data_IF_326364120424
#
_entry.id   IF_326364120424
#
_cell.length_a   1.000
_cell.length_b   1.000
_cell.length_c   1.000
_cell.angle_alpha   90.00
_cell.angle_beta   90.00
_cell.angle_gamma   90.00
#
_symmetry.space_group_name_H-M   'P 1'
#
loop_
_entity.id
_entity.type
_entity.pdbx_description
1 polymer ?
#
# COMPACT_ATOMS: atom_id res chain seq x y z
N UNK A 1 -21.25 -26.21 -5.24
CA UNK A 1 -21.24 -25.52 -3.98
C UNK A 1 -20.40 -24.32 -4.62
N UNK A 2 -21.17 -22.36 -4.37
CA UNK A 2 -20.48 -21.23 -4.51
C UNK A 2 -19.54 -21.77 -3.35
N UNK A 3 -18.07 -21.52 -3.72
CA UNK A 3 -17.18 -21.31 -2.55
C UNK A 3 -17.64 -19.82 -1.88
N UNK A 4 -17.67 -20.11 -0.85
CA UNK A 4 -17.67 -19.07 0.16
C UNK A 4 -16.49 -18.89 0.95
N UNK A 5 -15.38 -18.75 0.27
CA UNK A 5 -14.43 -18.28 0.87
C UNK A 5 -13.34 -16.98 0.44
N UNK A 6 -13.22 -16.14 1.14
CA UNK A 6 -12.54 -15.20 0.94
C UNK A 6 -11.16 -15.01 1.49
N UNK A 7 -10.27 -15.34 0.58
CA UNK A 7 -8.38 -15.02 1.19
C UNK A 7 -8.29 -13.05 1.18
N UNK A 8 -7.18 -13.39 2.33
CA UNK A 8 -7.12 -11.79 2.97
C UNK A 8 -5.73 -12.40 3.28
N UNK A 9 -4.81 -11.55 2.20
CA UNK A 9 -3.42 -11.47 2.10
C UNK A 9 -2.90 -10.32 3.06
N UNK A 10 -2.17 -10.17 4.40
CA UNK A 10 -1.84 -9.41 4.78
C UNK A 10 -0.96 -9.73 5.94
N UNK A 11 -0.34 -8.77 7.09
CA UNK A 11 0.43 -9.33 7.92
C UNK A 11 0.07 -9.62 8.98
N UNK A 12 0.41 -9.84 10.32
CA UNK A 12 0.22 -10.79 11.51
C UNK A 12 -0.66 -9.40 12.10
N UNK A 13 -2.73 -10.60 12.12
CA UNK A 13 -3.65 -9.95 12.37
C UNK A 13 -3.76 -9.34 13.82
N UNK A 14 -2.72 -10.11 14.36
CA UNK A 14 -2.84 -9.14 15.84
C UNK A 14 -2.39 -7.85 15.99
N UNK A 15 -1.37 -7.38 15.07
CA UNK A 15 -0.98 -6.06 14.85
C UNK A 15 -1.78 -5.30 14.28
N UNK A 16 -3.31 -5.74 13.73
CA UNK A 16 -4.25 -4.71 12.92
C UNK A 16 -4.86 -3.53 14.26
N UNK A 17 -5.20 -2.56 14.28
CA UNK A 17 -6.30 -2.00 14.91
C UNK A 17 -7.72 -1.79 14.33
N UNK A 18 -7.86 -2.98 15.47
CA UNK A 18 -9.99 -3.03 14.94
C UNK A 18 -10.03 -1.62 15.04
N UNK A 19 -10.39 -0.49 15.07
CA UNK A 19 -10.93 0.68 14.61
C UNK A 19 -10.58 1.76 13.47
N UNK A 20 -9.17 1.47 13.10
CA UNK A 20 -8.92 2.53 12.05
C UNK A 20 -8.44 1.29 10.91
N UNK A 21 -8.28 0.05 10.85
CA UNK A 21 -7.22 -0.84 10.00
C UNK A 21 -8.84 -1.16 8.79
N UNK A 22 -8.76 -0.86 8.06
CA UNK A 22 -9.79 -1.32 6.84
C UNK A 22 -9.91 -2.50 6.38
N UNK A 23 -8.88 -3.46 6.92
CA UNK A 23 -8.88 -4.83 6.52
C UNK A 23 -9.94 -5.70 7.67
N UNK A 24 -9.79 -5.19 8.81
CA UNK A 24 -10.58 -5.54 9.67
C UNK A 24 -12.50 -5.32 9.53
N UNK A 25 -12.08 -4.24 8.89
CA UNK A 25 -13.73 -3.97 8.48
C UNK A 25 -13.92 -4.59 7.28
N UNK A 26 -13.19 -4.73 6.19
CA UNK A 26 -13.70 -5.22 5.58
C UNK A 26 -13.84 -6.93 5.61
N UNK A 27 -13.29 -7.38 6.49
CA UNK A 27 -13.07 -8.81 6.61
C UNK A 27 -14.83 -8.90 7.79
N UNK A 28 -15.26 -7.85 8.53
CA UNK A 28 -16.06 -8.13 9.11
C UNK A 28 -17.51 -8.08 8.28
N UNK A 29 -17.36 -7.26 7.32
CA UNK A 29 -18.75 -6.67 6.08
C UNK A 29 -18.84 -8.18 5.22
N UNK A 30 -17.55 -8.70 4.75
CA UNK A 30 -17.43 -10.04 4.40
C UNK A 30 -17.96 -11.28 4.83
N UNK A 31 -17.97 -10.98 6.53
CA UNK A 31 -18.47 -12.14 7.60
C UNK A 31 -20.00 -12.06 7.31
N UNK A 32 -20.45 -11.03 7.21
CA UNK A 32 -21.83 -10.39 7.05
C UNK A 32 -22.74 -10.84 5.89
N UNK A 33 -22.14 -10.97 4.93
CA UNK A 33 -22.27 -11.43 3.65
C UNK A 33 -22.54 -13.32 3.92
N UNK A 34 -22.06 -13.71 5.06
CA UNK A 34 -21.87 -15.54 5.10
C UNK A 34 -20.46 -15.64 4.01
N UNK A 35 -19.30 -15.34 4.07
CA UNK A 35 -17.86 -15.82 3.67
C UNK A 35 -17.58 -15.92 4.84
N UNK A 36 -16.81 -17.13 4.77
CA UNK A 36 -15.45 -17.59 5.42
C UNK A 36 -14.46 -16.80 4.99
N UNK A 37 -13.67 -16.02 6.32
CA UNK A 37 -11.82 -15.44 5.98
C UNK A 37 -11.18 -16.51 5.50
N UNK A 38 -10.32 -16.19 5.45
CA UNK A 38 -8.87 -17.58 4.81
C UNK A 38 -7.93 -16.36 4.97
N UNK A 39 -7.34 -16.03 6.02
CA UNK A 39 -5.80 -15.28 6.20
C UNK A 39 -4.92 -15.92 6.21
N UNK A 40 -3.77 -15.36 5.82
CA UNK A 40 -2.38 -15.16 5.47
C UNK A 40 -1.58 -14.68 5.48
N UNK A 41 -0.24 -14.71 5.95
CA UNK A 41 0.88 -13.69 6.00
C UNK A 41 1.30 -14.16 4.18
N UNK A 42 1.82 -12.81 3.44
CA UNK A 42 2.60 -13.12 2.39
C UNK A 42 3.82 -13.67 1.70
N UNK A 43 4.55 -14.37 3.15
CA UNK A 43 5.52 -15.35 3.13
C UNK A 43 5.45 -16.54 3.57
N UNK A 44 3.86 -17.11 3.78
CA UNK A 44 3.43 -17.92 3.70
C UNK A 44 2.68 -18.77 2.13
N UNK A 45 2.66 -17.60 1.25
CA UNK A 45 2.38 -18.49 0.13
C UNK A 45 3.52 -18.72 -0.93
N UNK A 46 3.01 -20.13 -1.40
CA UNK A 46 3.60 -21.17 -2.20
C UNK A 46 3.08 -21.31 -3.24
N UNK A 47 4.01 -21.55 -4.48
CA UNK A 47 3.62 -22.38 -5.55
C UNK A 47 3.79 -23.79 -5.50
N UNK A 48 3.23 -24.86 -5.38
CA UNK A 48 3.82 -25.98 -5.38
C UNK A 48 2.91 -27.07 -6.64
N UNK A 49 3.94 -27.79 -7.45
CA UNK A 49 2.93 -28.20 -8.67
C UNK A 49 2.10 -27.31 -9.54
N UNK A 50 2.16 -25.98 -9.72
CA UNK A 50 1.27 -25.28 -10.35
C UNK A 50 0.60 -25.17 -9.53
N UNK A 51 0.22 -25.41 -8.17
CA UNK A 51 -0.62 -24.81 -7.75
C UNK A 51 0.03 -23.28 -7.01
N UNK A 52 -1.49 -22.41 -6.36
CA UNK A 52 -0.87 -21.10 -5.80
C UNK A 52 -1.58 -21.75 -4.49
N UNK A 53 -0.74 -21.87 -3.61
CA UNK A 53 -1.24 -22.14 -1.72
C UNK A 53 -0.49 -21.75 -0.82
N UNK A 54 -1.63 -21.19 0.22
CA UNK A 54 -1.18 -20.66 1.31
C UNK A 54 -1.76 -21.35 2.65
N UNK A 55 -0.51 -21.20 3.48
CA UNK A 55 -0.49 -21.87 4.60
C UNK A 55 -0.95 -20.14 5.65
N UNK A 56 -1.98 -20.54 6.32
CA UNK A 56 -3.05 -19.74 6.95
C UNK A 56 -4.12 -20.51 8.20
N UNK A 57 -4.64 -19.46 8.10
CA UNK A 57 -6.00 -19.52 8.68
C UNK A 57 -7.25 -19.63 8.66
N UNK A 58 -8.53 -19.90 8.82
CA UNK A 58 -9.72 -19.16 9.01
C UNK A 58 -9.98 -18.49 10.51
N UNK A 59 -10.03 -17.15 10.01
CA UNK A 59 -10.37 -16.34 11.32
C UNK A 59 -11.92 -15.98 11.06
N UNK A 60 -12.26 -15.31 12.18
CA UNK A 60 -13.56 -14.63 12.41
C UNK A 60 -13.35 -13.21 13.05
N UNK A 61 -13.40 -12.40 12.71
CA UNK A 61 -13.15 -10.93 12.98
C UNK A 61 -14.45 -10.63 13.63
N UNK A 62 -14.50 -9.49 14.68
CA UNK A 62 -15.49 -8.44 15.29
C UNK A 62 -14.59 -7.18 15.62
N UNK A 63 -14.69 -6.38 15.04
CA UNK A 63 -14.36 -5.12 15.31
C UNK A 63 -14.76 -4.22 16.61
N UNK A 64 -15.95 -4.64 17.09
CA UNK A 64 -16.74 -4.31 18.28
C UNK A 64 -15.81 -4.95 19.42
N UNK A 65 -15.21 -5.79 19.78
CA UNK A 65 -14.44 -6.45 20.36
C UNK A 65 -13.27 -5.82 21.00
N UNK A 66 -12.74 -6.22 22.24
CA UNK A 66 -11.47 -5.83 22.17
C UNK A 66 -10.82 -6.60 22.01
N UNK A 67 -10.96 -8.27 22.00
CA UNK A 67 -10.48 -9.17 20.80
C UNK A 67 -10.99 -9.31 19.82
N UNK A 68 -10.83 -8.64 18.99
CA UNK A 68 -11.81 -8.32 17.75
C UNK A 68 -11.24 -9.54 16.43
N UNK A 69 -10.56 -10.59 16.70
CA UNK A 69 -10.25 -11.90 16.07
C UNK A 69 -10.18 -12.88 16.69
N UNK A 70 -10.98 -14.45 16.50
CA UNK A 70 -10.63 -15.91 16.59
C UNK A 70 -10.15 -16.21 15.87
N UNK A 71 -9.23 -17.10 16.15
CA UNK A 71 -8.58 -18.61 15.00
C UNK A 71 -9.61 -19.42 14.87
N UNK A 72 -10.00 -19.78 14.10
CA UNK A 72 -10.62 -20.58 14.04
C UNK A 72 -10.01 -21.89 13.74
N UNK A 73 -9.41 -22.44 12.82
CA UNK A 73 -8.71 -23.61 12.12
C UNK A 73 -7.47 -22.96 11.17
N UNK A 74 -6.23 -23.64 11.75
CA UNK A 74 -5.39 -23.16 10.59
C UNK A 74 -5.04 -24.27 10.06
N UNK A 75 -4.86 -24.07 8.59
CA UNK A 75 -4.39 -24.73 7.68
C UNK A 75 -4.09 -24.39 6.09
N UNK A 76 -3.78 -25.83 5.17
CA UNK A 76 -2.98 -24.96 3.95
C UNK A 76 -4.27 -25.13 2.85
N UNK A 77 -4.50 -23.53 1.77
CA UNK A 77 -5.04 -23.34 1.28
C UNK A 77 -4.92 -23.00 -0.43
N UNK A 78 -5.51 -24.20 -1.02
CA UNK A 78 -5.44 -23.51 -2.85
C UNK A 78 -6.41 -22.81 -3.11
N UNK A 79 -5.26 -21.06 -3.14
CA UNK A 79 -5.92 -19.94 -3.64
C UNK A 79 -7.28 -20.00 -4.56
N UNK A 80 -6.77 -20.58 -5.73
CA UNK A 80 -8.17 -20.63 -6.84
C UNK A 80 -9.48 -20.83 -6.46
N UNK A 81 -9.04 -21.89 -5.19
CA UNK A 81 -10.57 -22.44 -4.67
C UNK A 81 -11.41 -21.02 -3.84
N UNK A 82 -10.68 -19.86 -3.51
CA UNK A 82 -11.56 -18.80 -3.22
C UNK A 82 -12.69 -18.09 -4.31
N UNK A 83 -13.30 -17.87 -3.32
CA UNK A 83 -14.79 -16.72 -4.16
C UNK A 83 -13.88 -15.26 -4.87
N UNK A 84 -12.75 -14.22 -4.11
CA UNK A 84 -11.37 -13.60 -4.07
C UNK A 84 -10.74 -13.32 -3.04
N UNK A 85 -9.37 -12.75 -3.68
CA UNK A 85 -8.52 -12.99 -2.87
C UNK A 85 -8.41 -11.40 -2.65
N UNK A 86 -7.80 -10.78 -1.27
CA UNK A 86 -7.86 -9.32 -1.12
C UNK A 86 -6.11 -9.01 -0.49
N UNK A 87 -5.61 -8.57 -1.21
CA UNK A 87 -3.75 -8.35 -0.69
C UNK A 87 -4.21 -7.02 0.00
N UNK A 88 -4.05 -6.95 1.12
CA UNK A 88 -4.08 -5.73 2.38
C UNK A 88 -2.90 -6.14 3.08
N UNK A 89 -1.55 -6.57 2.68
CA UNK A 89 0.03 -6.64 3.37
C UNK A 89 0.20 -4.89 3.05
N UNK A 90 1.17 -4.35 4.32
CA UNK A 90 1.80 -3.18 4.01
C UNK A 90 2.88 -3.14 3.53
N UNK A 91 3.17 -1.81 3.21
CA UNK A 91 5.08 -1.76 2.73
C UNK A 91 5.34 -2.33 3.78
N UNK A 92 6.80 -2.23 3.21
CA UNK A 92 7.74 -2.13 2.12
C UNK A 92 7.36 -2.51 0.79
N UNK A 93 7.45 -1.67 0.00
CA UNK A 93 7.37 -2.19 -1.45
C UNK A 93 8.33 -2.69 -1.81
N UNK A 94 8.56 -3.48 -1.68
CA UNK A 94 10.43 -4.15 -1.88
C UNK A 94 9.94 -5.48 -2.88
N UNK A 95 10.93 -6.27 -3.18
CA UNK A 95 11.25 -7.61 -3.82
C UNK A 95 10.37 -8.73 -3.34
N UNK A 96 10.33 -8.66 -2.18
CA UNK A 96 9.22 -9.69 -1.33
C UNK A 96 7.79 -9.57 -1.37
N UNK A 97 7.11 -8.31 -1.65
CA UNK A 97 6.16 -7.85 -2.04
C UNK A 97 5.89 -7.63 -3.50
N UNK A 98 6.95 -7.31 -4.14
CA UNK A 98 7.07 -7.86 -5.67
C UNK A 98 6.52 -9.19 -6.21
N UNK A 99 7.51 -10.30 -5.63
CA UNK A 99 7.61 -11.85 -5.73
C UNK A 99 6.06 -12.41 -5.38
N UNK A 100 5.56 -12.05 -4.57
CA UNK A 100 4.33 -11.83 -3.83
C UNK A 100 3.00 -12.12 -4.51
N UNK A 101 3.18 -10.52 -5.29
CA UNK A 101 2.33 -10.40 -6.37
C UNK A 101 2.51 -11.22 -7.78
N UNK A 102 3.81 -11.78 -8.33
CA UNK A 102 3.90 -12.60 -9.30
C UNK A 102 3.39 -13.67 -8.99
N UNK A 103 3.14 -14.19 -7.86
CA UNK A 103 2.89 -15.34 -7.53
C UNK A 103 1.28 -15.31 -8.00
N UNK A 104 0.47 -14.46 -7.26
CA UNK A 104 -0.59 -14.14 -7.15
C UNK A 104 -0.98 -14.14 -8.87
N UNK A 105 -0.15 -13.32 -9.73
CA UNK A 105 -0.53 -12.68 -11.15
C UNK A 105 -0.60 -14.18 -12.11
N UNK A 106 -0.42 -15.45 -11.61
CA UNK A 106 0.12 -16.78 -12.20
C UNK A 106 -2.01 -17.38 -12.32
N UNK A 107 -2.94 -16.93 -10.98
CA UNK A 107 -3.89 -17.56 -10.69
C UNK A 107 -4.82 -16.28 -11.17
N UNK A 108 -4.74 -15.03 -11.64
CA UNK A 108 -5.90 -13.99 -11.86
C UNK A 108 -6.57 -14.79 -13.07
N UNK A 109 -6.70 -15.50 -13.86
CA UNK A 109 -7.56 -15.65 -14.52
C UNK A 109 -8.72 -16.63 -14.06
N UNK A 110 -8.01 -17.21 -12.72
CA UNK A 110 -8.91 -17.99 -11.88
C UNK A 110 -9.58 -18.39 -10.94
N UNK A 111 -9.54 -16.55 -10.22
CA UNK A 111 -9.83 -15.94 -9.09
C UNK A 111 -9.49 -14.65 -9.01
N UNK A 112 -10.93 -13.72 -9.03
CA UNK A 112 -11.03 -12.33 -8.67
C UNK A 112 -10.10 -11.68 -7.53
N UNK A 113 -8.92 -10.79 -7.80
CA UNK A 113 -7.43 -10.58 -6.91
C UNK A 113 -7.85 -9.25 -7.07
N UNK A 114 -8.16 -8.51 -5.82
CA UNK A 114 -8.51 -6.91 -5.38
C UNK A 114 -6.93 -6.63 -4.29
N UNK A 115 -6.37 -5.92 -4.66
CA UNK A 115 -6.00 -5.05 -6.28
C UNK A 115 -5.68 -6.08 -6.79
N UNK A 116 -5.74 -5.78 -8.58
CA UNK A 116 -4.91 -6.10 -9.57
C UNK A 116 -3.30 -6.63 -8.81
N UNK A 117 -2.59 -8.19 -8.96
CA UNK A 117 -1.10 -8.03 -8.87
C UNK A 117 -0.56 -7.03 -9.96
N UNK A 118 -0.92 -7.01 -11.40
CA UNK A 118 -0.26 -6.52 -12.49
C UNK A 118 0.03 -4.57 -11.98
N UNK A 119 -1.24 -4.40 -11.88
CA UNK A 119 -1.53 -3.13 -11.38
C UNK A 119 -0.96 -2.01 -10.41
N UNK A 120 -0.86 -3.62 -9.10
CA UNK A 120 0.19 -3.09 -8.03
C UNK A 120 1.50 -2.93 -8.58
N UNK A 121 1.98 -3.59 -9.13
CA UNK A 121 3.33 -3.08 -9.65
C UNK A 121 3.31 -2.20 -10.65
N UNK A 122 2.69 -1.88 -11.34
CA UNK A 122 3.13 -0.70 -12.55
C UNK A 122 2.41 0.44 -12.24
N UNK A 123 1.77 0.30 -10.83
CA UNK A 123 1.12 1.81 -10.28
C UNK A 123 1.76 2.02 -8.93
N UNK A 124 3.33 2.65 -9.17
CA UNK A 124 4.14 3.39 -8.39
C UNK A 124 3.27 4.81 -7.65
N UNK A 125 2.94 4.65 -6.23
CA UNK A 125 2.54 5.58 -5.77
C UNK A 125 3.10 7.00 -6.60
N UNK A 126 4.13 7.19 -6.43
CA UNK A 126 4.77 8.90 -6.90
C UNK A 126 5.32 9.04 -8.23
N UNK A 127 5.50 8.01 -8.81
CA UNK A 127 6.37 7.87 -10.12
C UNK A 127 5.08 8.05 -10.91
N UNK A 128 3.82 7.09 -10.77
CA UNK A 128 2.40 7.19 -11.51
C UNK A 128 2.02 8.66 -12.07
N UNK A 129 2.05 9.29 -10.68
CA UNK A 129 1.68 11.29 -11.02
C UNK A 129 2.09 11.61 -11.93
N UNK A 130 3.45 11.49 -12.05
CA UNK A 130 4.26 12.27 -13.54
C UNK A 130 3.21 12.07 -14.83
N UNK A 131 2.23 11.35 -15.08
CA UNK A 131 1.10 11.19 -16.21
C UNK A 131 0.29 12.83 -15.65
N UNK A 132 0.01 12.66 -14.86
CA UNK A 132 -0.84 14.20 -14.20
C UNK A 132 -0.19 15.40 -13.70
N UNK A 133 1.31 15.75 -14.39
CA UNK A 133 1.59 17.12 -13.70
C UNK A 133 0.87 18.53 -13.60
N UNK A 134 -0.12 18.65 -14.70
CA UNK A 134 -0.82 19.39 -14.86
C UNK A 134 -1.23 19.77 -13.26
N UNK A 135 -1.99 18.87 -12.53
CA UNK A 135 -2.29 18.76 -10.81
C UNK A 135 -1.47 18.67 -9.74
N UNK A 136 -0.23 18.64 -10.24
CA UNK A 136 0.79 18.41 -8.83
C UNK A 136 1.84 19.86 -9.32
N UNK A 137 1.99 20.22 -7.84
CA UNK A 137 3.56 21.19 -7.69
C UNK A 137 4.39 20.90 -8.84
N UNK A 138 5.35 21.46 -8.77
CA UNK A 138 6.54 21.75 -9.91
C UNK A 138 7.00 19.99 -9.06
N UNK A 139 7.77 19.14 -9.78
CA UNK A 139 8.48 18.15 -9.29
C UNK A 139 9.42 17.09 -10.47
N UNK A 140 10.92 16.87 -9.60
CA UNK A 140 11.26 16.19 -10.66
C UNK A 140 11.85 14.59 -9.97
N UNK A 141 12.39 13.70 -10.26
CA UNK A 141 12.46 12.73 -10.16
C UNK A 141 13.33 12.42 -10.68
N UNK A 142 15.05 12.07 -9.55
CA UNK A 142 15.87 11.98 -10.19
C UNK A 142 16.90 11.44 -9.03
N UNK A 143 18.35 11.38 -9.26
CA UNK A 143 19.19 10.27 -8.45
C UNK A 143 20.17 11.77 -8.69
N UNK A 144 20.47 12.64 -10.03
CA UNK A 144 21.43 13.62 -9.93
C UNK A 144 21.50 14.86 -8.79
N UNK A 145 22.33 15.23 -8.34
CA UNK A 145 22.49 15.99 -7.22
C UNK A 145 22.05 17.22 -7.99
N UNK A 146 23.15 17.50 -9.06
CA UNK A 146 22.85 18.98 -9.88
C UNK A 146 21.90 19.47 -10.49
N UNK A 147 20.81 18.15 -10.96
CA UNK A 147 19.20 18.55 -10.75
C UNK A 147 18.48 18.66 -10.13
N UNK A 148 18.79 18.59 -8.40
CA UNK A 148 18.32 19.14 -7.41
C UNK A 148 18.72 20.48 -6.98
N UNK A 149 20.10 20.86 -7.47
CA UNK A 149 20.24 22.39 -7.07
C UNK A 149 20.08 22.87 -7.80
N UNK A 150 19.70 22.77 -9.21
CA UNK A 150 18.66 23.57 -10.20
C UNK A 150 17.58 23.66 -10.09
N UNK A 151 16.78 23.11 -9.25
CA UNK A 151 15.55 23.04 -9.06
C UNK A 151 15.07 23.62 -7.31
N UNK A 152 16.45 23.42 -6.70
CA UNK A 152 16.46 24.02 -5.40
C UNK A 152 16.54 25.87 -5.37
N UNK A 153 17.44 26.08 -6.52
CA UNK A 153 17.54 27.15 -6.73
C UNK A 153 16.94 28.36 -7.47
N UNK A 154 15.72 27.30 -8.12
CA UNK A 154 14.44 27.87 -8.72
C UNK A 154 13.44 28.11 -7.08
N UNK A 155 13.34 27.37 -6.60
CA UNK A 155 11.93 27.25 -5.92
C UNK A 155 12.68 27.19 -4.23
N UNK A 156 13.77 27.71 -4.14
CA UNK A 156 14.10 28.17 -2.69
C UNK A 156 13.68 27.51 -1.54
N UNK A 157 12.50 26.37 -1.52
CA UNK A 157 12.05 25.87 -0.25
C UNK A 157 11.45 24.63 -1.44
N UNK A 158 12.11 23.32 -1.29
CA UNK A 158 11.68 21.90 -1.73
C UNK A 158 11.43 21.00 -0.75
N UNK A 159 10.72 20.16 -1.12
CA UNK A 159 10.37 18.43 -0.25
C UNK A 159 11.39 17.93 -0.62
N UNK A 160 11.90 16.79 -0.40
CA UNK A 160 12.87 15.65 -0.48
C UNK A 160 12.05 14.87 0.20
N UNK A 161 11.78 13.55 -0.89
CA UNK A 161 10.81 12.44 -0.56
C UNK A 161 11.56 10.98 -1.36
N UNK A 162 11.98 9.84 -0.88
CA UNK A 162 11.85 8.73 -1.51
C UNK A 162 10.69 8.30 -2.19
N UNK A 163 11.02 7.76 -3.31
CA UNK A 163 9.81 7.11 -4.15
C UNK A 163 8.96 6.06 -3.36
N UNK A 164 9.75 4.79 -2.62
CA UNK A 164 9.42 4.17 -2.23
C UNK A 164 9.08 4.17 -1.14
N UNK A 165 9.08 5.40 0.04
CA UNK A 165 8.10 5.05 1.29
C UNK A 165 6.71 5.50 1.35
N UNK A 166 6.16 5.27 2.65
CA UNK A 166 5.04 5.13 2.77
C UNK A 166 4.63 5.65 4.54
N UNK A 167 3.53 6.37 4.63
CA UNK A 167 3.24 7.12 5.84
C UNK A 167 4.10 8.52 6.20
N UNK A 168 4.33 8.51 5.27
CA UNK A 168 5.17 10.40 5.67
C UNK A 168 6.75 10.19 6.10
N UNK A 169 7.33 9.04 6.14
CA UNK A 169 8.52 8.72 6.61
C UNK A 169 9.56 9.36 5.59
N UNK A 170 10.71 9.81 6.11
CA UNK A 170 11.90 10.21 5.73
C UNK A 170 11.56 11.27 4.64
N UNK A 171 10.46 12.47 4.45
CA UNK A 171 9.76 13.66 3.94
C UNK A 171 10.95 14.62 4.89
N UNK A 172 11.44 15.38 4.06
CA UNK A 172 12.65 16.34 4.09
C UNK A 172 12.66 17.61 3.44
N UNK A 173 11.83 19.08 4.57
CA UNK A 173 12.08 19.84 3.79
C UNK A 173 13.35 20.91 3.96
N UNK A 174 13.72 21.18 2.74
CA UNK A 174 14.99 21.78 2.29
C UNK A 174 14.71 23.71 2.12
N UNK A 175 15.23 24.07 3.07
CA UNK A 175 15.45 25.47 3.13
C UNK A 175 17.17 26.13 3.05
N UNK A 176 17.51 25.74 2.95
CA UNK A 176 18.85 25.45 2.51
C UNK A 176 19.58 24.35 1.72
N UNK A 177 20.02 24.58 0.77
CA UNK A 177 21.10 23.49 -0.12
C UNK A 177 22.09 22.98 0.77
N UNK A 178 22.23 21.56 1.09
CA UNK A 178 23.08 20.91 1.65
C UNK A 178 23.34 19.60 0.85
N UNK A 179 24.53 19.80 0.04
CA UNK A 179 25.19 18.46 -0.66
C UNK A 179 25.10 17.42 -0.20
N UNK A 180 26.07 17.77 1.24
CA UNK A 180 26.38 16.67 2.10
C UNK A 180 24.90 15.38 2.31
N UNK A 181 24.01 15.99 2.74
CA UNK A 181 22.98 15.61 3.34
C UNK A 181 22.32 15.01 2.16
N UNK A 182 22.01 15.74 0.97
CA UNK A 182 21.05 14.96 -0.59
C UNK A 182 21.84 13.82 -0.81
N UNK A 183 23.56 13.90 -1.15
CA UNK A 183 23.97 12.57 -1.41
C UNK A 183 23.90 11.77 -0.88
N UNK A 184 24.27 11.43 0.99
CA UNK A 184 23.58 10.42 1.72
C UNK A 184 21.78 10.03 1.55
N UNK A 185 21.09 10.98 1.72
CA UNK A 185 19.78 11.00 0.72
C UNK A 185 19.97 10.07 0.04
N UNK A 186 20.23 10.06 -1.17
CA UNK A 186 20.09 9.68 -2.58
C UNK A 186 20.81 8.05 -2.47
N UNK A 187 22.31 8.38 -1.85
CA UNK A 187 22.76 6.60 -1.29
C UNK A 187 22.03 5.76 -1.01
N UNK A 188 20.92 6.69 0.37
CA UNK A 188 19.84 5.32 0.90
C UNK A 188 19.08 5.04 0.08
N UNK A 189 18.26 5.84 -1.29
CA UNK A 189 17.15 6.13 -1.35
C UNK A 189 16.89 5.85 -2.92
N UNK A 190 18.45 5.70 -3.37
CA UNK A 190 18.32 5.83 -5.20
C UNK A 190 17.56 7.07 -5.52
N UNK A 191 16.51 6.73 -6.69
CA UNK A 191 15.89 7.86 -6.77
C UNK A 191 14.80 8.72 -5.95
N UNK A 192 14.90 9.68 -6.24
CA UNK A 192 14.37 10.54 -5.05
C UNK A 192 12.88 11.86 -5.94
N UNK A 193 12.16 11.74 -5.28
CA UNK A 193 11.16 12.84 -5.27
C UNK A 193 11.56 14.30 -4.91
N UNK A 194 12.02 15.63 -5.39
CA UNK A 194 12.10 16.89 -5.10
C UNK A 194 11.15 17.90 -5.92
N UNK A 195 10.40 18.56 -4.70
CA UNK A 195 9.06 19.10 -5.33
C UNK A 195 8.85 19.97 -4.52
N UNK A 196 8.33 21.23 -5.36
CA UNK A 196 8.34 22.31 -4.19
C UNK A 196 7.51 22.46 -3.45
N UNK A 197 7.62 23.09 -2.19
CA UNK A 197 7.22 22.97 -0.51
C UNK A 197 5.64 23.77 -0.84
N UNK A 198 4.64 24.03 -0.43
CA UNK A 198 3.35 24.10 -0.03
C UNK A 198 2.99 24.56 1.05
N UNK A 199 2.96 26.07 1.29
CA UNK A 199 2.78 26.64 2.71
C UNK A 199 1.63 26.13 3.07
N UNK A 200 0.51 25.69 2.73
CA UNK A 200 -1.04 25.64 2.81
C UNK A 200 -0.63 24.25 3.15
N UNK A 201 0.13 23.13 3.42
CA UNK A 201 0.52 22.00 3.74
C UNK A 201 -0.07 21.78 5.81
N UNK A 202 0.25 23.60 6.09
CA UNK A 202 0.01 23.65 7.37
C UNK A 202 -1.75 23.45 7.83
N UNK A 203 -2.67 23.75 6.68
CA UNK A 203 -3.95 23.69 7.12
C UNK A 203 -4.49 22.13 6.52
N UNK A 204 -3.77 21.25 6.50
CA UNK A 204 -3.96 20.09 5.77
C UNK A 204 -4.54 19.51 4.82
N UNK A 205 -4.61 18.26 4.28
CA UNK A 205 -4.90 17.90 3.17
C UNK A 205 -6.16 17.00 2.99
N UNK A 206 -6.84 16.56 1.64
CA UNK A 206 -8.30 16.20 1.54
C UNK A 206 -7.57 14.66 0.89
N UNK A 207 -8.29 13.59 1.60
CA UNK A 207 -8.29 12.22 0.93
C UNK A 207 -9.55 12.38 0.89
N UNK A 208 -9.34 12.12 -0.71
CA UNK A 208 -11.20 11.60 -1.33
C UNK A 208 -11.30 9.84 -1.82
N UNK A 209 -11.82 9.07 -1.12
CA UNK A 209 -12.28 7.64 -1.69
C UNK A 209 -12.93 7.07 -2.89
N UNK A 210 -11.87 6.94 -3.65
CA UNK A 210 -12.93 6.29 -4.93
C UNK A 210 -13.04 4.59 -4.74
N UNK A 211 -14.05 4.51 -5.47
CA UNK A 211 -14.56 2.80 -5.45
C UNK A 211 -15.46 2.68 -6.85
N UNK A 212 -14.73 1.85 -8.06
CA UNK A 212 -15.11 1.47 -9.22
C UNK A 212 -15.58 2.60 -10.09
N UNK A 213 -14.30 3.89 -9.87
CA UNK A 213 -13.95 5.27 -10.63
C UNK A 213 -15.25 6.37 -9.99
N UNK A 214 -16.21 6.12 -8.70
CA UNK A 214 -17.28 7.16 -8.58
C UNK A 214 -17.07 7.22 -6.90
N UNK A 215 -16.63 8.73 -6.34
CA UNK A 215 -16.25 9.41 -5.23
C UNK A 215 -16.96 8.85 -4.41
N UNK A 216 -16.59 8.16 -3.41
CA UNK A 216 -17.97 7.87 -2.24
C UNK A 216 -17.73 8.80 -1.24
N UNK A 217 -17.08 9.42 -1.07
CA UNK A 217 -16.53 10.44 0.56
C UNK A 217 -15.07 10.81 0.11
N UNK A 218 -14.56 12.18 1.16
CA UNK A 218 -13.69 12.34 1.38
C UNK A 218 -13.74 12.69 3.13
N UNK A 219 -12.33 13.14 3.33
CA UNK A 219 -12.06 13.40 4.58
C UNK A 219 -10.76 14.76 4.26
N UNK A 220 -11.32 15.42 5.07
CA UNK A 220 -9.78 16.55 5.67
C UNK A 220 -8.71 15.68 6.61
N UNK A 221 -7.65 15.85 6.51
CA UNK A 221 -5.86 15.52 7.72
C UNK A 221 -5.78 16.74 7.61
N UNK A 222 -5.71 16.71 8.95
CA UNK A 222 -4.99 18.11 9.65
C UNK A 222 -3.81 17.50 10.22
N UNK A 223 -2.72 18.07 10.12
CA UNK A 223 -1.77 17.74 10.79
C UNK A 223 -1.64 18.20 12.46
N UNK A 224 -1.14 17.21 13.06
CA UNK A 224 -0.87 17.37 15.04
C UNK A 224 -0.16 19.00 14.38
N UNK A 225 -0.47 19.54 15.62
CA UNK A 225 0.57 20.61 15.88
C UNK A 225 1.71 19.58 16.40
#
# INVERSE_FOLDING_TARGET
MINKIVAIQGNDPSKLNPITDTSVFLANEIQNKNYKIFYYDPKDLSVINSKVVASGSFIKFNYENKKFFKVLKKQKLELNKCKFILIRQDPPFNLEYISATYILDTIKNKVKILNNPTSIRNVSEKLYSVKYQKFMPSTIFTQNISEIKKFFKIHKKVILKPIHSFGGNDIHLLRKFNSKFINQFIKKHDHVMCQKFLPKISKGDKRVFIINGKVCGAISRIPKQ
#
